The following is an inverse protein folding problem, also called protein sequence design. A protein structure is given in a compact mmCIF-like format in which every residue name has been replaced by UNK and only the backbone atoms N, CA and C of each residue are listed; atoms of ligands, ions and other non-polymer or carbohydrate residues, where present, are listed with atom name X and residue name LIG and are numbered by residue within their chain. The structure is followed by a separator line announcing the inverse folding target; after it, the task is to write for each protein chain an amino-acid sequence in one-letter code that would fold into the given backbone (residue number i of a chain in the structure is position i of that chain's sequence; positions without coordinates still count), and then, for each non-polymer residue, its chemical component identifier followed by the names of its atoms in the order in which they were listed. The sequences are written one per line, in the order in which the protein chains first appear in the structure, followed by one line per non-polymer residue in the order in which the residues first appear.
data_IF_579464604468
#
_entry.id   IF_579464604468
#
_cell.length_a   1.000
_cell.length_b   1.000
_cell.length_c   1.000
_cell.angle_alpha   90.00
_cell.angle_beta   90.00
_cell.angle_gamma   90.00
#
_symmetry.space_group_name_H-M   'P 1'
#
loop_
_entity.id
_entity.type
_entity.pdbx_description
1 polymer ?
#
# COMPACT_ATOMS: atom_id res chain seq x y z
N UNK A 1 -60.36 16.12 -18.06
CA UNK A 1 -61.24 14.84 -17.29
C UNK A 1 -61.91 14.05 -18.36
N UNK A 2 -61.41 12.17 -18.44
CA UNK A 2 -61.94 11.52 -18.29
C UNK A 2 -61.61 10.84 -19.91
N UNK A 3 -61.29 9.89 -20.44
CA UNK A 3 -60.98 9.04 -20.10
C UNK A 3 -60.03 7.86 -21.31
N UNK A 4 -59.37 6.93 -20.63
CA UNK A 4 -59.86 5.49 -20.33
C UNK A 4 -59.22 4.57 -22.25
N UNK A 5 -58.24 3.63 -22.11
CA UNK A 5 -58.55 2.29 -22.55
C UNK A 5 -59.36 1.70 -23.49
N UNK A 6 -58.83 1.36 -24.45
CA UNK A 6 -59.31 -0.06 -25.07
C UNK A 6 -57.61 -0.73 -25.77
N UNK A 7 -57.15 -1.89 -25.04
CA UNK A 7 -57.34 -3.55 -25.58
C UNK A 7 -56.25 -3.37 -26.72
N UNK A 8 -55.37 -4.28 -26.27
CA UNK A 8 -54.74 -5.59 -26.80
C UNK A 8 -55.59 -6.59 -28.17
N UNK A 9 -54.80 -6.30 -29.41
CA UNK A 9 -54.53 -7.45 -29.95
C UNK A 9 -53.54 -8.42 -30.36
N UNK A 10 -53.82 -9.63 -29.82
CA UNK A 10 -52.34 -10.40 -30.03
C UNK A 10 -52.77 -11.36 -30.67
N UNK A 11 -51.76 -11.40 -32.13
CA UNK A 11 -51.68 -12.30 -33.23
C UNK A 11 -50.55 -13.15 -32.73
N UNK A 12 -50.79 -14.46 -32.15
CA UNK A 12 -49.77 -15.50 -32.31
C UNK A 12 -49.30 -15.85 -33.64
N UNK A 13 -47.88 -15.88 -33.97
CA UNK A 13 -47.39 -16.99 -34.70
C UNK A 13 -46.39 -17.93 -34.26
N UNK A 14 -47.02 -19.35 -34.15
CA UNK A 14 -45.95 -20.00 -33.21
C UNK A 14 -45.03 -20.75 -34.58
N UNK A 15 -43.92 -19.90 -34.48
CA UNK A 15 -42.87 -20.68 -35.51
C UNK A 15 -41.72 -22.05 -34.67
N UNK A 16 -42.17 -22.89 -35.09
CA UNK A 16 -41.74 -24.36 -35.21
C UNK A 16 -40.25 -24.09 -35.30
N UNK A 17 -39.28 -23.26 -34.33
CA UNK A 17 -38.09 -23.53 -35.22
C UNK A 17 -37.27 -24.95 -34.34
N UNK A 18 -36.79 -25.99 -35.34
CA UNK A 18 -36.09 -27.03 -34.93
C UNK A 18 -35.15 -26.73 -34.54
N UNK A 19 -34.64 -26.21 -33.46
CA UNK A 19 -33.40 -26.19 -32.42
C UNK A 19 -32.55 -27.43 -32.85
N UNK A 20 -31.23 -27.22 -33.49
CA UNK A 20 -29.98 -28.17 -33.49
C UNK A 20 -29.07 -27.77 -32.22
N UNK A 21 -29.23 -28.53 -31.46
CA UNK A 21 -28.56 -28.82 -30.25
C UNK A 21 -27.02 -28.94 -30.68
N UNK A 22 -26.47 -27.89 -30.45
CA UNK A 22 -24.93 -27.38 -30.71
C UNK A 22 -24.60 -28.13 -29.37
N UNK A 23 -23.99 -28.76 -29.71
CA UNK A 23 -22.83 -30.10 -28.21
C UNK A 23 -21.78 -28.77 -28.20
N UNK A 24 -21.77 -28.73 -26.55
CA UNK A 24 -20.64 -27.85 -26.01
C UNK A 24 -19.82 -28.16 -25.89
N UNK A 25 -18.78 -27.51 -26.83
CA UNK A 25 -17.30 -28.01 -26.37
C UNK A 25 -17.00 -27.99 -25.10
N UNK A 26 -16.18 -28.66 -24.54
CA UNK A 26 -14.97 -28.23 -23.20
C UNK A 26 -14.53 -27.34 -23.38
N UNK A 27 -14.75 -26.63 -22.27
CA UNK A 27 -13.40 -25.71 -22.37
C UNK A 27 -12.15 -26.78 -21.77
N UNK A 28 -10.82 -26.52 -22.07
CA UNK A 28 -9.31 -26.56 -21.63
C UNK A 28 -9.45 -26.23 -19.86
N UNK A 29 -9.61 -26.69 -18.99
CA UNK A 29 -9.36 -26.73 -17.70
C UNK A 29 -7.80 -25.54 -17.56
N UNK A 30 -8.51 -24.52 -17.16
CA UNK A 30 -7.20 -23.49 -17.09
C UNK A 30 -6.63 -24.10 -16.01
N UNK A 31 -4.86 -23.97 -16.70
CA UNK A 31 -3.71 -24.59 -15.32
C UNK A 31 -3.74 -23.38 -14.19
N UNK A 32 -4.00 -24.21 -13.38
CA UNK A 32 -3.71 -23.25 -11.77
C UNK A 32 -2.59 -22.98 -11.64
N UNK A 33 -1.43 -22.26 -12.33
CA UNK A 33 -0.24 -21.99 -12.12
C UNK A 33 -0.32 -21.70 -10.50
N UNK A 34 0.29 -22.12 -9.78
CA UNK A 34 0.72 -22.49 -8.55
C UNK A 34 1.77 -20.95 -8.09
N UNK A 35 0.91 -19.65 -7.77
CA UNK A 35 1.81 -18.67 -7.16
C UNK A 35 3.00 -19.19 -6.39
N UNK A 36 4.26 -18.42 -6.61
CA UNK A 36 5.46 -18.85 -5.89
C UNK A 36 5.00 -18.44 -4.28
N UNK A 37 4.95 -19.87 -3.23
CA UNK A 37 4.62 -19.10 -1.86
C UNK A 37 6.43 -18.65 -1.19
N UNK A 38 6.04 -17.27 -0.45
CA UNK A 38 6.92 -16.62 0.24
C UNK A 38 7.40 -17.66 1.03
N UNK A 39 8.96 -17.13 1.10
CA UNK A 39 9.48 -17.72 1.92
C UNK A 39 9.46 -17.48 3.53
N UNK A 40 9.63 -18.40 4.44
CA UNK A 40 8.94 -18.29 5.81
C UNK A 40 9.74 -16.75 6.68
N UNK A 41 9.39 -15.96 7.44
CA UNK A 41 10.10 -14.71 7.79
C UNK A 41 11.17 -15.22 9.04
N UNK A 42 11.98 -14.46 8.76
CA UNK A 42 13.22 -14.88 10.05
C UNK A 42 13.11 -14.40 11.29
N UNK A 43 13.23 -15.14 12.11
CA UNK A 43 12.97 -14.35 13.46
C UNK A 43 14.59 -14.00 13.94
N UNK A 44 14.05 -12.98 14.25
CA UNK A 44 14.99 -11.79 15.17
C UNK A 44 15.00 -11.54 16.82
N UNK A 45 15.70 -13.04 17.10
CA UNK A 45 15.62 -12.88 18.34
C UNK A 45 15.87 -11.93 19.68
N UNK A 46 16.81 -11.20 19.47
CA UNK A 46 17.63 -10.16 19.49
C UNK A 46 16.83 -8.75 19.37
N UNK A 47 15.80 -8.51 18.24
CA UNK A 47 15.29 -7.72 18.27
C UNK A 47 14.11 -6.91 18.81
N UNK A 48 14.30 -5.94 19.46
CA UNK A 48 13.10 -4.73 19.91
C UNK A 48 11.56 -5.77 19.09
N UNK A 49 10.48 -5.87 20.26
CA UNK A 49 9.11 -6.38 19.78
C UNK A 49 8.74 -5.61 20.98
N UNK A 50 7.71 -4.82 20.02
CA UNK A 50 6.78 -3.46 20.72
C UNK A 50 5.83 -4.63 21.72
N UNK A 51 5.59 -3.63 22.48
CA UNK A 51 4.31 -4.58 23.36
C UNK A 51 2.99 -4.06 22.84
N UNK A 52 1.58 -4.92 22.76
CA UNK A 52 0.71 -4.11 22.29
C UNK A 52 0.43 -3.07 22.58
N UNK A 53 -0.08 -1.63 22.35
CA UNK A 53 -0.33 -0.38 22.67
C UNK A 53 0.51 0.22 23.22
N UNK A 54 1.95 0.00 22.50
CA UNK A 54 3.36 1.12 22.97
C UNK A 54 2.90 2.13 22.56
N UNK A 55 3.00 3.34 23.87
CA UNK A 55 2.95 4.70 23.22
C UNK A 55 3.65 5.30 21.91
N UNK A 56 3.50 5.71 21.51
CA UNK A 56 4.63 6.41 20.44
C UNK A 56 4.41 7.87 20.10
N UNK A 57 5.71 8.38 19.33
CA UNK A 57 5.55 9.80 18.78
C UNK A 57 5.99 9.75 17.82
N UNK A 58 5.22 10.70 16.66
CA UNK A 58 5.90 10.35 15.22
C UNK A 58 5.82 11.62 14.83
N UNK A 59 7.17 12.15 14.20
CA UNK A 59 7.28 13.45 13.78
C UNK A 59 8.61 13.30 12.73
N UNK A 60 8.16 13.66 11.52
CA UNK A 60 9.26 13.40 10.25
C UNK A 60 9.78 14.76 9.92
N UNK A 61 9.15 16.21 10.58
CA UNK A 61 10.00 16.81 10.09
C UNK A 61 9.91 18.38 11.39
N UNK A 62 11.00 19.37 10.70
CA UNK A 62 11.56 20.19 12.17
C UNK A 62 12.22 19.80 13.07
N UNK A 63 12.38 20.40 14.14
CA UNK A 63 12.72 20.03 15.26
C UNK A 63 11.87 18.85 16.55
N UNK A 64 12.60 17.94 16.77
CA UNK A 64 11.96 16.51 17.21
C UNK A 64 11.67 17.29 18.21
N UNK A 65 10.35 17.28 19.09
CA UNK A 65 9.76 17.82 20.10
C UNK A 65 9.78 16.22 21.05
N UNK A 66 10.98 16.14 22.09
CA UNK A 66 11.64 15.43 23.28
C UNK A 66 10.97 15.08 24.29
N UNK A 67 9.74 16.02 24.41
CA UNK A 67 9.08 16.22 25.92
C UNK A 67 8.21 15.25 26.05
N UNK A 68 7.16 14.54 25.12
CA UNK A 68 6.24 13.70 25.00
C UNK A 68 7.17 11.95 25.68
N UNK A 69 6.29 11.96 27.17
CA UNK A 69 6.28 10.93 27.83
C UNK A 69 5.78 9.25 27.06
N UNK A 70 6.75 9.03 25.65
CA UNK A 70 6.15 8.10 25.07
C UNK A 70 6.86 7.00 25.07
N UNK A 71 6.94 5.65 24.83
CA UNK A 71 7.81 4.23 24.96
C UNK A 71 8.72 4.57 23.82
N UNK A 72 8.25 5.01 22.39
CA UNK A 72 9.06 4.95 21.12
C UNK A 72 9.00 6.40 20.43
N UNK A 73 9.73 6.65 19.95
CA UNK A 73 9.98 7.67 18.92
C UNK A 73 10.28 6.98 17.32
N UNK A 74 9.20 7.67 16.53
CA UNK A 74 9.17 7.57 15.21
C UNK A 74 9.67 8.78 14.40
N UNK A 75 11.36 8.66 13.87
CA UNK A 75 11.73 9.97 13.62
C UNK A 75 12.67 10.16 11.90
N UNK A 76 12.47 11.04 11.16
CA UNK A 76 13.48 11.21 10.14
C UNK A 76 14.43 10.45 10.21
N UNK A 77 15.34 9.66 9.48
CA UNK A 77 16.56 9.04 8.95
C UNK A 77 17.64 10.31 9.39
N UNK A 78 17.39 11.23 8.03
CA UNK A 78 18.28 11.98 7.78
C UNK A 78 18.42 13.28 8.45
N UNK A 79 17.33 14.22 8.47
CA UNK A 79 16.86 15.13 9.25
C UNK A 79 17.18 15.54 10.69
N UNK A 80 17.57 14.31 11.41
CA UNK A 80 18.33 13.84 12.72
C UNK A 80 19.73 13.61 12.87
N UNK A 81 20.34 14.35 13.91
CA UNK A 81 22.07 14.12 14.22
C UNK A 81 21.75 12.91 15.15
N UNK A 82 22.67 12.41 15.54
CA UNK A 82 23.38 11.23 16.37
C UNK A 82 22.76 11.41 18.02
N UNK A 83 23.17 13.14 18.13
CA UNK A 83 22.58 13.64 19.22
C UNK A 83 21.46 13.81 19.76
N UNK A 84 20.58 13.83 18.99
CA UNK A 84 18.81 13.64 19.38
C UNK A 84 18.48 11.65 19.38
N UNK A 85 19.03 10.92 18.85
CA UNK A 85 18.71 9.69 19.22
C UNK A 85 19.48 9.22 20.46
N UNK A 86 20.68 9.67 20.61
CA UNK A 86 21.23 9.43 21.94
C UNK A 86 20.87 9.90 23.02
N UNK A 87 19.89 11.05 22.98
CA UNK A 87 19.48 11.93 23.97
C UNK A 87 17.61 11.07 24.24
N UNK A 88 17.21 10.11 23.37
CA UNK A 88 16.09 9.56 23.64
C UNK A 88 16.36 8.39 24.36
N UNK A 89 17.63 7.75 23.72
CA UNK A 89 18.61 6.54 24.15
C UNK A 89 18.78 6.63 25.99
N UNK A 90 19.19 8.10 26.25
CA UNK A 90 19.57 8.36 27.47
C UNK A 90 17.98 8.33 28.27
N UNK A 91 16.92 8.64 27.54
CA UNK A 91 15.62 9.14 28.60
C UNK A 91 15.26 7.39 28.17
N UNK A 92 15.54 6.34 28.16
CA UNK A 92 15.03 5.47 28.23
C UNK A 92 14.03 4.74 26.70
N UNK A 93 13.72 5.88 25.62
CA UNK A 93 13.03 5.85 24.71
C UNK A 93 13.61 4.92 23.78
N UNK A 94 12.90 4.08 23.19
CA UNK A 94 13.03 3.32 21.74
C UNK A 94 13.02 4.43 20.93
N UNK A 95 14.21 4.33 19.44
CA UNK A 95 13.98 5.47 18.28
C UNK A 95 14.01 4.20 17.32
N UNK A 96 13.02 4.81 16.27
CA UNK A 96 12.84 3.69 15.47
C UNK A 96 13.22 5.15 14.24
N UNK A 97 13.93 4.99 13.04
CA UNK A 97 14.29 6.04 12.28
C UNK A 97 13.69 5.62 10.69
N UNK A 98 12.40 6.64 10.54
CA UNK A 98 12.08 6.38 8.97
C UNK A 98 12.80 6.80 7.94
N UNK A 99 12.61 5.92 6.62
CA UNK A 99 13.18 5.90 5.75
C UNK A 99 11.88 5.48 4.69
N UNK A 100 11.70 5.81 3.05
CA UNK A 100 11.30 5.96 2.52
C UNK A 100 11.79 5.13 1.60
N UNK A 101 11.56 3.73 1.13
CA UNK A 101 12.03 2.43 0.54
C UNK A 101 11.38 2.32 -0.88
N UNK A 102 10.26 3.04 -0.90
CA UNK A 102 9.53 2.89 -2.09
C UNK A 102 9.40 4.10 -3.32
N UNK A 103 10.03 5.30 -2.78
CA UNK A 103 10.22 6.17 -3.56
C UNK A 103 11.87 7.00 -3.48
N UNK A 104 11.84 7.78 -4.52
CA UNK A 104 13.28 8.19 -4.64
C UNK A 104 12.70 9.77 -3.96
N UNK A 105 13.30 10.44 -3.53
CA UNK A 105 13.02 12.08 -3.08
C UNK A 105 14.54 12.81 -3.39
N UNK A 106 13.64 13.73 -3.88
CA UNK A 106 14.82 14.83 -4.60
C UNK A 106 15.52 15.78 -3.35
N UNK A 107 15.51 15.55 -2.15
CA UNK A 107 15.89 16.77 -1.34
C UNK A 107 16.63 16.32 -0.51
N UNK A 108 17.10 14.76 -0.26
CA UNK A 108 17.86 13.43 0.03
C UNK A 108 18.94 13.58 -0.23
N UNK A 109 19.95 13.19 0.71
CA UNK A 109 22.02 13.71 0.22
C UNK A 109 21.65 12.64 -0.43
N UNK A 110 21.45 11.45 -0.67
CA UNK A 110 21.43 10.31 -1.40
C UNK A 110 20.65 10.52 -3.07
N UNK A 111 20.13 11.34 -2.78
CA UNK A 111 19.28 11.19 -3.79
C UNK A 111 20.32 11.26 -5.29
N UNK A 112 21.33 11.55 -5.38
CA UNK A 112 22.14 11.72 -6.79
C UNK A 112 23.05 10.53 -6.95
N UNK A 113 22.68 9.35 -5.71
CA UNK A 113 23.13 8.20 -6.07
C UNK A 113 22.52 6.88 -7.11
N UNK A 114 21.05 7.81 -7.44
CA UNK A 114 19.84 6.68 -7.68
C UNK A 114 20.21 7.20 -9.43
N UNK A 115 20.49 5.90 -10.15
CA UNK A 115 20.81 6.34 -11.39
C UNK A 115 19.35 6.51 -12.54
N UNK A 116 18.80 6.89 -13.69
CA UNK A 116 17.43 7.66 -14.06
C UNK A 116 16.98 6.58 -14.27
N UNK A 117 17.65 5.11 -14.38
CA UNK A 117 16.93 3.86 -14.47
C UNK A 117 15.93 3.46 -13.78
N UNK A 118 15.86 3.58 -12.37
CA UNK A 118 15.61 3.13 -11.54
C UNK A 118 14.18 4.30 -10.59
N UNK A 119 14.32 5.49 -11.85
CA UNK A 119 13.07 6.44 -11.23
C UNK A 119 12.18 6.49 -12.17
N UNK A 120 10.98 6.22 -11.46
CA UNK A 120 9.48 5.49 -12.34
C UNK A 120 8.72 7.28 -12.18
N UNK A 121 7.72 6.81 -12.19
CA UNK A 121 6.70 8.13 -12.35
C UNK A 121 6.43 9.10 -10.83
N UNK A 122 6.40 10.22 -11.59
CA UNK A 122 6.02 11.11 -10.21
C UNK A 122 4.95 10.72 -9.36
N UNK A 123 5.26 10.64 -7.82
CA UNK A 123 3.76 10.30 -6.92
C UNK A 123 3.50 11.51 -6.86
N UNK A 124 1.73 10.72 -7.07
CA UNK A 124 0.72 12.44 -7.27
C UNK A 124 0.61 12.77 -5.50
N UNK A 125 0.60 14.63 -5.67
CA UNK A 125 0.81 15.07 -4.18
C UNK A 125 2.06 15.10 -3.58
N UNK A 126 3.02 14.75 -3.78
CA UNK A 126 4.23 14.99 -3.23
C UNK A 126 5.07 15.49 -4.17
N UNK A 127 5.92 16.35 -4.24
CA UNK A 127 6.44 17.03 -5.55
C UNK A 127 7.71 17.40 -5.13
N UNK A 128 8.74 16.76 -5.91
CA UNK A 128 10.16 16.04 -6.04
C UNK A 128 10.24 14.44 -5.64
N UNK A 129 8.98 13.80 -5.56
CA UNK A 129 8.93 11.87 -5.47
C UNK A 129 8.87 11.75 -6.67
N UNK A 130 9.29 10.67 -6.66
CA UNK A 130 9.30 9.18 -7.66
C UNK A 130 9.54 8.27 -7.31
N UNK A 131 8.67 6.69 -8.00
CA UNK A 131 8.46 5.66 -7.32
C UNK A 131 10.00 5.26 -7.91
N UNK A 132 10.34 4.13 -7.11
CA UNK A 132 11.27 3.12 -7.16
C UNK A 132 10.82 2.11 -8.37
#
# INVERSE_FOLDING_TARGET
MAGYLFALLLIMVISTSYGTVARAASSPAASTASKPSLSSPTLCNTCWHPALKTSWQWQLSGTVDQSYNVVMYDIDMFDNSASVVKSLHKAGRIVICYIDAGTWENWRPDAGQFPNSVKGKPVSGWLGERWL
#
